data_IF_253171371929
#
_entry.id   IF_253171371929
#
_cell.length_a   1.000
_cell.length_b   1.000
_cell.length_c   1.000
_cell.angle_alpha   90.00
_cell.angle_beta   90.00
_cell.angle_gamma   90.00
#
_symmetry.space_group_name_H-M   'P 1'
#
loop_
_entity.id
_entity.type
_entity.pdbx_description
1 polymer ?
#
# COMPACT_ATOMS: atom_id res chain seq x y z
N UNK A 1 4.39 15.44 -17.12
CA UNK A 1 2.32 15.22 -17.14
C UNK A 1 2.71 14.57 -15.56
N UNK A 2 1.61 15.14 -14.98
CA UNK A 2 1.56 15.46 -13.80
C UNK A 2 0.38 14.45 -13.27
N UNK A 3 1.36 13.13 -12.75
CA UNK A 3 0.36 11.91 -12.51
C UNK A 3 -0.82 12.95 -11.44
N UNK A 4 -1.85 13.36 -11.22
CA UNK A 4 -3.09 13.42 -10.86
C UNK A 4 -2.73 12.21 -9.39
N UNK A 5 -2.04 12.95 -8.18
CA UNK A 5 -2.55 11.65 -7.11
C UNK A 5 -3.35 10.37 -7.06
N UNK A 6 -3.80 9.62 -7.27
CA UNK A 6 -5.10 8.80 -7.24
C UNK A 6 -5.01 8.54 -5.58
N UNK A 7 -4.31 8.72 -4.65
CA UNK A 7 -4.86 8.38 -3.60
C UNK A 7 -4.60 9.59 -2.38
N UNK A 8 -5.03 9.53 -1.76
CA UNK A 8 -4.90 10.93 -0.49
C UNK A 8 -4.02 10.57 0.57
N UNK A 9 -2.89 11.44 0.44
CA UNK A 9 -1.94 11.60 1.18
C UNK A 9 -1.91 12.17 2.44
N UNK A 10 -3.30 12.61 2.89
CA UNK A 10 -3.53 13.27 4.32
C UNK A 10 -2.96 12.60 5.25
N UNK A 11 -2.73 13.27 6.77
CA UNK A 11 -2.12 12.05 8.05
C UNK A 11 -3.40 11.39 8.21
N UNK A 12 -4.99 11.31 8.07
CA UNK A 12 -5.61 10.52 8.22
C UNK A 12 -6.30 9.39 7.04
N UNK A 13 -6.13 9.36 6.50
CA UNK A 13 -5.46 8.70 5.11
C UNK A 13 -4.66 7.74 5.27
N UNK A 14 -3.19 8.16 5.63
CA UNK A 14 -2.08 7.28 5.64
C UNK A 14 -2.07 6.42 6.96
N UNK A 15 -2.72 7.10 8.11
CA UNK A 15 -2.95 6.50 9.22
C UNK A 15 -4.14 5.36 8.77
N UNK A 16 -5.05 5.53 8.49
CA UNK A 16 -6.44 4.74 8.24
C UNK A 16 -5.82 3.46 6.73
N UNK A 17 -4.66 3.60 5.81
CA UNK A 17 -4.36 2.70 5.25
C UNK A 17 -3.15 2.00 5.56
N UNK A 18 -2.45 2.56 6.54
CA UNK A 18 -1.13 1.53 7.28
C UNK A 18 -2.05 0.89 8.45
N UNK A 19 -3.03 1.55 8.94
CA UNK A 19 -4.30 0.40 10.00
C UNK A 19 -4.64 -0.89 9.07
N UNK A 20 -5.14 -0.61 8.05
CA UNK A 20 -5.71 -1.96 7.84
C UNK A 20 -4.96 -2.53 6.82
N UNK A 21 -3.33 -1.96 6.54
CA UNK A 21 -1.81 -3.14 6.32
C UNK A 21 -2.07 -4.16 6.84
N UNK A 22 -2.02 -3.50 8.63
CA UNK A 22 -1.44 -3.72 9.74
C UNK A 22 -2.47 -4.89 10.22
N UNK A 23 -3.99 -4.68 10.11
CA UNK A 23 -5.08 -5.76 10.60
C UNK A 23 -5.56 -6.59 9.45
N UNK A 24 -5.45 -6.02 8.06
CA UNK A 24 -5.97 -7.31 7.02
C UNK A 24 -5.47 -8.53 6.91
N UNK A 25 -6.29 -9.41 6.89
CA UNK A 25 -5.90 -10.74 6.63
C UNK A 25 -5.64 -10.42 4.97
N UNK A 26 -4.17 -10.75 4.58
CA UNK A 26 -3.71 -11.02 3.18
C UNK A 26 -3.25 -12.50 2.85
N UNK A 27 -3.42 -12.46 1.77
CA UNK A 27 -3.05 -13.95 1.69
C UNK A 27 -1.75 -13.96 1.01
N UNK A 28 -0.37 -15.07 1.21
CA UNK A 28 0.77 -15.07 1.33
C UNK A 28 1.13 -14.63 -0.02
N UNK A 29 1.12 -14.87 -1.16
CA UNK A 29 1.23 -14.16 -2.42
C UNK A 29 -0.14 -13.44 -3.16
N UNK A 30 0.58 -12.46 -3.93
CA UNK A 30 -0.45 -11.91 -4.39
C UNK A 30 0.53 -11.19 -6.08
N UNK A 31 -0.38 -11.43 -6.68
CA UNK A 31 0.07 -11.24 -8.50
C UNK A 31 -0.85 -9.51 -8.54
N UNK A 32 -0.53 -8.82 -8.76
CA UNK A 32 -1.20 -7.05 -8.87
C UNK A 32 -1.00 -7.35 -10.23
N UNK A 33 -0.16 -8.01 -11.14
CA UNK A 33 0.20 -7.34 -12.57
C UNK A 33 0.81 -8.89 -13.02
N UNK A 34 1.29 -8.37 -14.25
CA UNK A 34 2.39 -10.49 -14.77
C UNK A 34 3.46 -9.44 -14.76
N UNK A 35 3.85 -8.93 -14.27
CA UNK A 35 5.14 -7.68 -13.51
C UNK A 35 5.57 -7.47 -12.25
N UNK A 36 4.46 -7.45 -11.85
CA UNK A 36 4.43 -6.79 -10.35
C UNK A 36 3.84 -8.16 -9.26
N UNK A 37 4.38 -8.98 -9.01
CA UNK A 37 4.15 -10.40 -8.34
C UNK A 37 4.93 -10.23 -6.77
N UNK A 38 4.13 -10.08 -5.76
CA UNK A 38 4.60 -10.19 -4.31
C UNK A 38 4.23 -11.45 -3.63
N UNK A 39 5.52 -12.24 -3.75
CA UNK A 39 5.62 -13.49 -2.79
C UNK A 39 5.80 -13.72 -1.43
N UNK A 40 5.63 -12.55 -0.75
CA UNK A 40 5.39 -12.47 1.03
C UNK A 40 4.64 -11.24 0.93
N UNK A 41 3.40 -11.13 1.04
CA UNK A 41 2.65 -9.92 1.47
C UNK A 41 2.93 -9.29 2.64
N UNK A 42 2.97 -9.81 3.55
CA UNK A 42 3.37 -9.54 4.80
C UNK A 42 4.66 -8.82 4.72
N UNK A 43 5.88 -9.51 4.58
CA UNK A 43 6.66 -8.47 4.37
C UNK A 43 6.79 -7.09 3.50
N UNK A 44 6.31 -7.25 2.49
CA UNK A 44 6.20 -6.23 1.36
C UNK A 44 5.41 -5.54 1.87
N UNK A 45 3.99 -5.50 3.00
CA UNK A 45 3.15 -4.16 3.78
C UNK A 45 4.31 -4.04 5.48
N UNK A 46 4.97 -4.59 5.53
CA UNK A 46 5.51 -4.09 6.43
C UNK A 46 6.71 -3.16 6.04
N UNK A 47 7.47 -3.89 5.30
CA UNK A 47 8.55 -2.62 4.30
C UNK A 47 8.06 -1.19 4.17
N UNK A 48 7.14 -1.36 3.73
CA UNK A 48 6.01 -0.14 3.43
C UNK A 48 5.91 1.09 4.35
N UNK A 49 5.27 0.32 5.85
CA UNK A 49 4.68 0.38 6.55
C UNK A 49 6.35 1.55 7.26
N UNK A 50 7.35 0.40 7.26
CA UNK A 50 8.36 0.93 7.94
C UNK A 50 8.68 2.44 7.22
N UNK A 51 8.62 2.62 5.60
CA UNK A 51 9.12 3.49 5.01
C UNK A 51 8.26 4.95 5.25
N UNK A 52 6.65 4.66 5.45
CA UNK A 52 5.28 5.53 5.63
C UNK A 52 6.21 6.60 7.22
N UNK A 53 6.60 5.14 7.64
CA UNK A 53 6.42 5.45 9.47
C UNK A 53 7.99 6.59 9.80
N UNK A 54 9.45 6.30 8.80
CA UNK A 54 10.28 6.92 8.95
C UNK A 54 10.16 7.72 8.34
N UNK A 55 9.55 7.82 7.61
CA UNK A 55 9.57 8.88 6.16
C UNK A 55 8.38 10.29 6.39
N UNK A 56 7.28 9.62 6.46
CA UNK A 56 6.37 10.32 6.20
C UNK A 56 6.45 11.78 7.15
N UNK A 57 5.82 12.86 6.69
CA UNK A 57 5.27 13.32 5.18
C UNK A 57 6.10 13.78 4.16
N UNK A 58 6.84 12.83 4.00
CA UNK A 58 7.91 13.32 2.86
C UNK A 58 7.56 12.75 1.68
N UNK A 59 7.18 14.03 0.30
CA UNK A 59 6.73 12.86 -0.81
C UNK A 59 7.27 12.00 -1.77
N UNK A 60 8.56 12.34 -1.34
CA UNK A 60 9.48 11.13 -2.35
C UNK A 60 9.18 9.52 -1.51
N UNK A 61 8.16 9.47 -0.49
CA UNK A 61 8.20 8.24 -0.18
C UNK A 61 6.41 8.08 -0.18
N UNK A 62 5.72 8.46 -0.68
CA UNK A 62 4.46 8.50 -1.13
C UNK A 62 4.15 7.39 -1.88
N UNK A 63 5.08 6.71 -2.72
CA UNK A 63 4.88 5.45 -3.22
C UNK A 63 4.62 4.02 -2.24
N UNK A 64 5.24 4.46 -1.53
CA UNK A 64 4.95 3.42 -0.63
C UNK A 64 3.05 3.29 -0.29
N UNK A 65 2.90 4.48 -0.11
CA UNK A 65 1.16 4.98 0.31
C UNK A 65 0.65 4.22 -0.66
N UNK A 66 0.85 4.45 -1.84
CA UNK A 66 0.31 4.16 -3.02
C UNK A 66 0.33 2.13 -3.65
N UNK A 67 1.35 1.88 -3.19
CA UNK A 67 1.53 0.24 -3.01
C UNK A 67 0.62 -0.29 -1.89
N UNK A 68 0.65 0.30 -0.78
CA UNK A 68 -0.61 -0.26 -0.04
C UNK A 68 -2.24 0.10 -0.61
N UNK A 69 -2.28 1.48 -1.06
CA UNK A 69 -4.17 1.20 -1.76
C UNK A 69 -4.37 0.43 -2.98
N UNK A 70 -3.11 0.35 -3.84
CA UNK A 70 -3.48 -0.55 -4.56
C UNK A 70 -3.33 -2.21 -4.52
N UNK A 71 -2.43 -2.66 -3.22
CA UNK A 71 -3.27 -3.86 -2.85
C UNK A 71 -4.15 -4.21 -1.91
N UNK A 72 -4.66 -2.73 -1.36
CA UNK A 72 -6.24 -2.91 -0.82
C UNK A 72 -7.01 -3.30 -1.65
N UNK A 73 -7.01 -2.22 -2.91
CA UNK A 73 -8.00 -2.17 -4.36
C UNK A 73 -8.06 -3.44 -5.10
N UNK A 74 -6.41 -4.38 -4.57
CA UNK A 74 -6.76 -5.93 -5.35
C UNK A 74 -7.39 -6.86 -4.62
N UNK A 75 -7.13 -6.37 -3.13
CA UNK A 75 -7.68 -7.52 -2.12
C UNK A 75 -9.07 -7.47 -2.14
N UNK A 76 -9.64 -6.36 -1.91
CA UNK A 76 -10.77 -5.55 -2.04
C UNK A 76 -11.63 -6.22 -2.86
N UNK A 77 -11.67 -5.65 -4.24
CA UNK A 77 -11.36 -5.82 -5.53
C UNK A 77 -11.72 -7.23 -6.27
N UNK A 78 -10.80 -8.05 -5.69
CA UNK A 78 -10.73 -9.29 -5.77
C UNK A 78 -11.79 -10.69 -5.11
N UNK A 79 -12.95 -9.63 -4.35
CA UNK A 79 -13.65 -10.32 -3.71
C UNK A 79 -15.25 -10.17 -4.05
N UNK A 80 -15.07 -9.63 -5.68
CA UNK A 80 -16.42 -9.63 -6.41
C UNK A 80 -16.37 -11.04 -7.11
#
# INVERSE_FOLDING_TARGET
MAEESKYAYDEESVKAIVYWAETAQLPKEVILSESEHIYDTSLYVRANINDIKQHYPDAFYNPAIDRLYRLKEFVEGAAE
#
